data_IF_078814693514
#
_entry.id   IF_078814693514
#
_cell.length_a   1.000
_cell.length_b   1.000
_cell.length_c   1.000
_cell.angle_alpha   90.00
_cell.angle_beta   90.00
_cell.angle_gamma   90.00
#
_symmetry.space_group_name_H-M   'P 1'
#
loop_
_entity.id
_entity.type
_entity.pdbx_description
1 polymer ?
#
# COMPACT_ATOMS: atom_id res chain seq x y z
N UNK A 1 -11.01 30.93 -19.47
CA UNK A 1 -11.62 31.75 -17.79
C UNK A 1 -12.21 32.92 -18.27
N UNK A 2 -13.49 33.39 -17.87
CA UNK A 2 -13.39 35.22 -17.77
C UNK A 2 -13.68 34.93 -16.36
N UNK A 3 -13.60 36.17 -16.07
CA UNK A 3 -13.59 37.09 -14.52
C UNK A 3 -15.16 36.55 -14.41
N UNK A 4 -16.52 36.48 -14.76
CA UNK A 4 -17.83 36.29 -14.91
C UNK A 4 -18.54 34.73 -14.56
N UNK A 5 -17.24 34.01 -15.03
CA UNK A 5 -17.32 32.79 -14.48
C UNK A 5 -17.95 32.26 -13.44
N UNK A 6 -19.02 31.50 -12.89
CA UNK A 6 -19.54 30.82 -11.54
C UNK A 6 -19.06 29.43 -11.21
N UNK A 7 -18.76 29.15 -10.47
CA UNK A 7 -18.13 28.32 -9.38
C UNK A 7 -18.96 26.90 -10.18
N UNK A 8 -20.12 27.02 -10.84
CA UNK A 8 -20.98 26.06 -11.84
C UNK A 8 -20.77 25.58 -12.61
N UNK A 9 -20.15 26.72 -13.60
CA UNK A 9 -19.76 26.90 -14.97
C UNK A 9 -18.32 26.30 -15.05
N UNK A 10 -17.05 26.81 -13.80
CA UNK A 10 -16.02 26.09 -13.97
C UNK A 10 -16.62 24.17 -13.65
N UNK A 11 -17.15 23.80 -13.03
CA UNK A 11 -17.62 22.74 -12.63
C UNK A 11 -17.93 21.51 -13.51
N UNK A 12 -18.92 22.54 -14.51
CA UNK A 12 -19.15 21.98 -15.59
C UNK A 12 -18.31 21.86 -16.57
N UNK A 13 -17.59 22.73 -16.86
CA UNK A 13 -16.32 22.75 -17.71
C UNK A 13 -15.36 21.93 -17.29
N UNK A 14 -14.76 21.63 -16.77
CA UNK A 14 -13.76 20.72 -15.57
C UNK A 14 -14.81 19.03 -16.00
N UNK A 15 -15.91 18.68 -15.58
CA UNK A 15 -16.56 17.28 -16.05
C UNK A 15 -16.64 17.29 -17.38
N UNK A 16 -17.19 17.95 -18.01
CA UNK A 16 -17.26 17.87 -19.75
C UNK A 16 -15.89 17.79 -20.15
N UNK A 17 -14.86 18.30 -19.99
CA UNK A 17 -13.22 18.22 -20.69
C UNK A 17 -12.84 16.69 -19.74
N UNK A 18 -13.10 16.81 -18.70
CA UNK A 18 -12.61 14.93 -18.00
C UNK A 18 -13.06 14.02 -18.43
N UNK A 19 -14.78 13.94 -18.90
CA UNK A 19 -15.53 13.14 -20.08
C UNK A 19 -15.07 13.09 -21.18
N UNK A 20 -14.75 13.86 -21.31
CA UNK A 20 -14.21 14.03 -23.10
C UNK A 20 -12.91 13.47 -23.35
N UNK A 21 -12.06 13.73 -22.38
CA UNK A 21 -10.93 13.20 -22.16
C UNK A 21 -10.51 11.73 -22.44
N UNK A 22 -11.39 11.00 -21.35
CA UNK A 22 -11.82 9.38 -20.94
C UNK A 22 -12.22 8.90 -22.04
N UNK A 23 -13.29 9.39 -22.79
CA UNK A 23 -13.65 9.06 -23.90
C UNK A 23 -13.06 8.91 -25.22
N UNK A 24 -12.02 9.97 -25.51
CA UNK A 24 -10.69 10.00 -26.10
C UNK A 24 -9.77 8.51 -25.61
N UNK A 25 -9.59 8.10 -24.64
CA UNK A 25 -8.46 6.84 -24.02
C UNK A 25 -8.86 6.31 -24.90
N UNK A 26 -10.68 5.56 -24.79
CA UNK A 26 -10.77 4.38 -25.18
C UNK A 26 -10.03 3.74 -26.39
N UNK A 27 -10.05 4.44 -27.66
CA UNK A 27 -9.28 4.09 -28.78
C UNK A 27 -7.68 4.39 -28.56
N UNK A 28 -7.48 4.81 -27.28
CA UNK A 28 -5.96 4.96 -27.50
C UNK A 28 -5.16 3.26 -26.61
N UNK A 29 -3.43 3.07 -26.92
CA UNK A 29 -3.25 1.87 -25.95
C UNK A 29 -3.25 2.55 -24.20
N UNK A 30 -3.25 1.82 -23.71
CA UNK A 30 -3.36 2.14 -22.26
C UNK A 30 -1.56 3.22 -21.94
N UNK A 31 -1.76 4.12 -21.35
CA UNK A 31 -0.78 4.77 -20.98
C UNK A 31 -0.26 4.21 -19.80
N UNK A 32 1.09 3.69 -19.64
CA UNK A 32 1.22 3.15 -18.34
C UNK A 32 2.82 4.14 -17.17
N UNK A 33 2.49 5.72 -17.86
CA UNK A 33 3.40 6.49 -17.29
C UNK A 33 2.46 7.40 -17.03
N UNK A 34 1.35 7.73 -16.85
CA UNK A 34 0.11 8.20 -16.45
C UNK A 34 -0.06 7.52 -14.45
N UNK A 35 0.39 8.52 -13.80
CA UNK A 35 0.53 8.56 -12.73
C UNK A 35 -0.45 9.00 -12.14
N UNK A 36 -0.54 8.48 -10.39
CA UNK A 36 -1.70 9.96 -9.92
C UNK A 36 -1.13 10.60 -9.15
N UNK A 37 -1.91 11.75 -8.83
CA UNK A 37 -1.26 12.89 -8.50
C UNK A 37 -0.22 13.11 -6.94
N UNK A 38 1.24 13.80 -7.53
CA UNK A 38 2.44 12.92 -6.65
C UNK A 38 1.87 13.94 -5.34
N UNK A 39 0.65 14.84 -5.53
CA UNK A 39 0.52 15.65 -3.68
C UNK A 39 -0.36 14.86 -2.93
N UNK A 40 -0.76 13.46 -3.13
CA UNK A 40 -0.99 12.44 -2.57
C UNK A 40 -0.51 11.95 -1.56
N UNK A 41 -1.48 11.94 -0.09
CA UNK A 41 -0.54 11.32 1.34
C UNK A 41 -0.69 9.93 1.16
N UNK A 42 -1.59 9.53 0.46
CA UNK A 42 -2.18 7.83 0.40
C UNK A 42 -0.99 7.23 -0.75
N UNK A 43 -0.59 5.91 -0.99
CA UNK A 43 0.35 5.35 -1.82
C UNK A 43 -0.81 4.75 -2.44
N UNK A 44 -0.54 4.34 -3.69
CA UNK A 44 -1.51 3.62 -4.88
C UNK A 44 -1.04 2.31 -5.16
N UNK A 45 -1.77 1.22 -5.39
CA UNK A 45 -1.45 -0.10 -6.18
C UNK A 45 -2.50 0.06 -7.61
N UNK A 46 -1.77 -0.21 -8.62
CA UNK A 46 -2.10 -0.16 -10.37
C UNK A 46 -1.55 -1.74 -10.38
N UNK A 47 -2.78 -2.50 -10.31
CA UNK A 47 -2.57 -3.79 -10.66
C UNK A 47 -1.99 -4.38 -11.94
N UNK A 48 -2.91 -3.14 -13.03
CA UNK A 48 -3.11 -3.47 -14.73
C UNK A 48 -2.18 -2.79 -15.04
N UNK A 49 -0.85 -2.06 -14.20
CA UNK A 49 0.44 -1.27 -14.38
C UNK A 49 1.27 -2.20 -13.99
N UNK A 50 1.53 -3.29 -13.12
CA UNK A 50 1.88 -3.84 -11.96
C UNK A 50 2.89 -2.90 -11.71
N UNK A 51 1.87 -2.04 -10.86
CA UNK A 51 2.99 -0.44 -10.30
C UNK A 51 2.61 -0.16 -9.42
N UNK A 52 3.16 -0.17 -7.84
CA UNK A 52 3.18 0.89 -6.48
C UNK A 52 3.39 1.59 -6.73
N UNK A 53 2.74 3.29 -6.12
CA UNK A 53 2.85 4.24 -6.33
C UNK A 53 3.56 4.94 -4.81
N UNK A 54 4.39 5.03 -4.60
CA UNK A 54 4.94 5.81 -3.10
C UNK A 54 4.38 7.44 -3.66
N UNK A 55 3.88 8.49 -3.02
CA UNK A 55 3.99 9.64 -3.51
C UNK A 55 4.97 10.66 -2.77
N UNK A 56 4.90 11.66 -3.31
CA UNK A 56 5.93 12.71 -2.08
C UNK A 56 5.29 12.86 -1.12
N UNK A 57 3.70 13.10 -1.31
CA UNK A 57 3.05 13.74 -0.14
C UNK A 57 3.03 12.99 0.95
N UNK A 58 3.30 11.03 0.82
CA UNK A 58 3.43 10.12 1.58
C UNK A 58 5.00 10.13 2.54
N UNK A 59 5.80 10.83 1.87
CA UNK A 59 6.92 10.85 2.79
C UNK A 59 7.70 12.65 3.63
N UNK A 60 6.54 12.65 4.04
CA UNK A 60 6.26 13.62 5.26
C UNK A 60 6.89 13.16 7.00
N UNK A 61 7.22 14.28 7.55
CA UNK A 61 7.53 13.83 8.89
C UNK A 61 6.31 13.29 9.45
N UNK A 62 6.52 12.36 10.35
CA UNK A 62 5.96 11.24 10.81
C UNK A 62 5.81 10.00 10.23
N UNK A 63 6.15 9.97 8.78
CA UNK A 63 5.98 8.51 8.24
C UNK A 63 7.57 8.26 7.56
N UNK A 64 8.00 9.32 7.34
CA UNK A 64 9.28 9.20 6.65
C UNK A 64 10.24 10.31 6.72
N UNK A 65 11.70 10.49 7.25
CA UNK A 65 12.84 11.34 7.38
C UNK A 65 14.16 10.94 7.32
N UNK A 66 14.76 11.22 6.76
CA UNK A 66 16.47 10.86 6.69
C UNK A 66 16.90 11.43 7.74
N UNK A 67 16.62 11.97 8.51
CA UNK A 67 16.80 12.13 10.08
C UNK A 67 16.70 10.94 11.35
N UNK A 68 15.35 10.36 10.61
CA UNK A 68 15.13 9.56 11.94
C UNK A 68 15.53 8.11 11.53
N UNK A 69 15.66 7.25 12.90
CA UNK A 69 16.19 6.01 12.76
C UNK A 69 15.90 5.51 12.09
N UNK A 70 16.79 4.06 11.20
CA UNK A 70 16.28 3.27 10.33
C UNK A 70 15.10 2.65 10.72
N UNK A 71 15.24 1.64 11.76
CA UNK A 71 13.78 1.17 12.48
C UNK A 71 12.66 1.61 12.18
N UNK A 72 13.05 3.46 12.68
CA UNK A 72 11.37 4.05 12.75
C UNK A 72 11.04 4.13 10.91
N UNK A 73 12.31 4.13 10.34
CA UNK A 73 11.66 4.33 8.62
C UNK A 73 11.25 3.25 7.97
N UNK A 74 11.77 1.85 8.60
CA UNK A 74 11.37 0.65 7.92
C UNK A 74 10.07 0.13 8.61
N UNK A 75 9.48 0.74 9.71
CA UNK A 75 8.72 0.53 10.37
C UNK A 75 7.60 1.24 10.00
N UNK A 76 7.49 2.34 9.65
CA UNK A 76 6.82 3.05 8.86
C UNK A 76 6.38 3.14 7.39
N UNK A 77 7.11 3.72 6.87
CA UNK A 77 7.02 3.85 4.82
C UNK A 77 7.54 2.21 4.63
N UNK A 78 8.24 1.89 5.26
CA UNK A 78 8.62 -0.13 5.04
C UNK A 78 8.12 -0.43 5.29
N UNK A 79 6.98 -0.40 6.45
CA UNK A 79 5.51 -1.80 6.68
C UNK A 79 4.74 -0.81 5.14
N UNK A 80 4.75 0.13 4.86
CA UNK A 80 3.54 0.62 3.70
C UNK A 80 4.08 -0.15 2.33
N UNK A 81 5.51 -0.28 2.11
CA UNK A 81 5.65 -0.14 0.99
C UNK A 81 5.31 -1.96 0.88
N UNK A 82 5.69 -2.53 2.20
CA UNK A 82 5.94 -3.99 2.10
C UNK A 82 3.88 -4.62 1.91
N UNK A 83 3.17 -3.18 2.34
CA UNK A 83 1.58 -4.27 2.39
C UNK A 83 1.60 -3.78 0.87
N UNK A 84 1.39 -2.51 0.16
CA UNK A 84 1.82 -2.44 -1.29
C UNK A 84 2.21 -3.50 -2.02
N UNK A 85 2.97 -4.27 -2.11
CA UNK A 85 3.97 -5.24 -2.58
C UNK A 85 3.01 -6.74 -2.06
N UNK A 86 2.57 -6.97 -0.72
CA UNK A 86 1.66 -8.03 -0.71
C UNK A 86 0.40 -8.31 -1.56
N UNK A 87 -0.33 -6.86 -1.69
CA UNK A 87 -1.64 -6.16 -2.54
C UNK A 87 -1.22 -6.72 -3.97
N UNK A 88 -0.13 -6.33 -4.55
CA UNK A 88 0.47 -6.94 -6.06
C UNK A 88 0.62 -8.37 -6.27
N UNK A 89 0.98 -9.15 -5.01
CA UNK A 89 0.92 -10.81 -5.06
C UNK A 89 -0.59 -11.85 -4.14
N UNK A 90 -1.51 -11.12 -3.97
CA UNK A 90 -2.00 -11.11 -2.84
C UNK A 90 -3.79 -12.03 -3.66
N UNK A 91 -4.72 -11.81 -3.17
CA UNK A 91 -6.19 -12.43 -3.58
C UNK A 91 -6.06 -11.91 -5.20
N UNK A 92 -6.16 -10.17 -5.30
CA UNK A 92 -6.38 -9.85 -6.35
C UNK A 92 -5.50 -9.91 -7.37
N UNK A 93 -3.92 -9.76 -6.79
CA UNK A 93 -2.94 -9.50 -7.70
C UNK A 93 -2.85 -10.93 -8.52
N UNK A 94 -3.03 -11.78 -8.11
CA UNK A 94 -2.94 -13.55 -8.21
C UNK A 94 -3.77 -13.87 -9.80
N UNK A 95 -4.72 -12.67 -9.97
CA UNK A 95 -5.37 -12.78 -11.02
C UNK A 95 -4.34 -11.76 -12.43
N UNK A 96 -3.29 -11.43 -12.06
CA UNK A 96 -2.79 -10.35 -13.11
C UNK A 96 -1.03 -10.60 -13.08
N UNK A 97 -0.86 -11.18 -14.17
CA UNK A 97 0.30 -11.52 -14.71
C UNK A 97 1.46 -9.94 -14.53
N UNK A 98 2.78 -10.57 -14.45
CA UNK A 98 4.17 -9.24 -14.58
C UNK A 98 4.09 -8.02 -15.15
N UNK A 99 3.16 -8.08 -16.71
CA UNK A 99 2.68 -6.97 -16.85
C UNK A 99 1.31 -6.04 -17.08
N UNK A 100 0.55 -6.70 -15.87
CA UNK A 100 -0.84 -6.22 -15.57
C UNK A 100 -1.91 -7.19 -16.46
N UNK A 101 -1.77 -7.93 -17.31
CA UNK A 101 -2.65 -8.18 -17.97
C UNK A 101 -3.77 -9.72 -17.57
N UNK A 102 -4.66 -9.69 -17.28
CA UNK A 102 -5.51 -10.67 -16.69
C UNK A 102 -5.18 -12.28 -17.10
N UNK A 103 -4.76 -12.90 -16.32
CA UNK A 103 -4.21 -14.10 -16.47
C UNK A 103 -4.17 -15.17 -15.43
N UNK A 104 -3.99 -16.72 -15.45
CA UNK A 104 -4.07 -17.55 -14.45
C UNK A 104 -2.49 -18.20 -14.50
N UNK A 105 -1.63 -17.41 -13.57
CA UNK A 105 -0.54 -17.90 -13.40
C UNK A 105 0.47 -18.67 -12.32
N UNK A 106 -0.80 -18.35 -11.37
CA UNK A 106 -0.53 -19.79 -10.13
C UNK A 106 -0.76 -21.34 -10.84
N UNK A 107 0.14 -21.99 -10.26
CA UNK A 107 -0.54 -23.13 -10.35
C UNK A 107 -1.51 -23.48 -8.94
N UNK A 108 -2.66 -24.56 -9.42
CA UNK A 108 -3.54 -25.25 -8.90
C UNK A 108 -3.28 -25.50 -7.05
N UNK A 109 -1.39 -25.87 -6.67
CA UNK A 109 -0.91 -26.07 -5.75
C UNK A 109 -1.01 -25.12 -4.84
N UNK A 110 -0.22 -23.87 -5.60
CA UNK A 110 -0.28 -22.55 -5.08
C UNK A 110 -1.71 -21.70 -4.47
N UNK A 111 -3.00 -22.36 -5.29
CA UNK A 111 -3.68 -21.34 -5.12
C UNK A 111 -4.41 -21.91 -3.82
N UNK A 112 -3.91 -23.60 -3.35
CA UNK A 112 -5.08 -24.60 -2.91
C UNK A 112 -3.98 -23.85 -1.49
N UNK A 113 -2.62 -23.86 -1.50
CA UNK A 113 -1.85 -23.49 -0.42
C UNK A 113 -2.29 -22.15 0.07
N UNK A 114 -2.21 -21.05 -0.91
CA UNK A 114 -2.40 -20.14 -0.45
C UNK A 114 -4.12 -19.50 0.52
N UNK A 115 -5.03 -20.22 -0.29
CA UNK A 115 -6.55 -20.42 0.20
C UNK A 115 -6.56 -20.46 1.57
N UNK A 116 -5.70 -22.25 2.03
CA UNK A 116 -5.44 -22.68 3.15
C UNK A 116 -5.46 -21.63 4.40
N UNK A 117 -3.74 -20.48 3.99
CA UNK A 117 -3.57 -19.68 4.75
C UNK A 117 -4.49 -18.45 5.33
N UNK A 118 -5.29 -18.47 4.22
CA UNK A 118 -5.81 -17.07 4.03
C UNK A 118 -7.40 -17.72 5.06
N UNK A 119 -7.48 -18.30 5.01
CA UNK A 119 -8.81 -19.32 5.93
C UNK A 119 -8.27 -19.17 7.20
N UNK A 120 -7.11 -19.37 7.60
CA UNK A 120 -6.71 -19.90 8.39
C UNK A 120 -6.83 -18.09 9.72
N UNK A 121 -5.99 -16.91 8.54
CA UNK A 121 -6.43 -15.46 9.01
C UNK A 121 -7.24 -15.09 9.30
N UNK A 122 -8.35 -15.73 8.22
CA UNK A 122 -9.34 -15.09 8.53
C UNK A 122 -10.44 -15.65 9.26
N UNK A 123 -10.16 -16.66 9.85
CA UNK A 123 -10.58 -17.34 11.18
C UNK A 123 -9.78 -16.88 12.51
N UNK A 124 -8.69 -16.67 12.69
CA UNK A 124 -8.57 -15.75 13.67
C UNK A 124 -8.81 -14.61 13.59
N UNK A 125 -9.17 -13.85 12.50
CA UNK A 125 -9.22 -12.05 12.89
C UNK A 125 -11.04 -12.44 13.50
N UNK A 126 -11.64 -13.31 12.64
CA UNK A 126 -13.25 -13.48 13.03
C UNK A 126 -13.33 -13.94 14.56
N UNK A 127 -12.53 -14.93 15.03
CA UNK A 127 -12.61 -15.00 16.74
C UNK A 127 -12.39 -13.70 17.23
N UNK A 128 -11.55 -12.79 16.95
CA UNK A 128 -10.85 -11.80 17.71
C UNK A 128 -11.67 -10.49 17.41
N UNK A 129 -12.50 -10.38 16.44
CA UNK A 129 -13.66 -9.57 16.32
C UNK A 129 -14.90 -9.78 17.16
N UNK A 130 -14.74 -10.88 17.70
CA UNK A 130 -16.23 -11.58 18.53
C UNK A 130 -16.93 -10.05 19.37
N UNK A 131 -16.36 -9.05 19.62
CA UNK A 131 -16.36 -7.92 20.37
C UNK A 131 -16.37 -6.36 19.75
N UNK A 132 -16.45 -6.43 18.61
CA UNK A 132 -16.56 -5.48 17.46
C UNK A 132 -17.38 -5.78 16.15
N UNK A 133 -18.45 -4.76 16.06
CA UNK A 133 -19.48 -5.01 15.03
C UNK A 133 -19.60 -5.96 13.73
N UNK A 134 -20.19 -6.77 13.49
CA UNK A 134 -20.25 -8.19 12.47
C UNK A 134 -20.46 -7.48 11.27
N UNK A 135 -20.63 -6.35 11.26
CA UNK A 135 -21.53 -5.54 9.68
C UNK A 135 -20.05 -5.74 8.70
N UNK A 136 -18.81 -6.16 9.15
CA UNK A 136 -17.66 -6.02 8.40
C UNK A 136 -17.86 -7.20 7.83
N UNK A 137 -18.35 -7.00 6.27
CA UNK A 137 -18.37 -8.23 5.56
C UNK A 137 -16.64 -9.10 5.07
N UNK A 138 -16.59 -10.58 5.45
CA UNK A 138 -15.90 -10.71 4.56
C UNK A 138 -14.83 -10.40 3.92
N UNK A 139 -15.14 -9.30 2.73
CA UNK A 139 -14.65 -8.53 1.40
C UNK A 139 -13.53 -7.89 2.55
N UNK A 140 -13.93 -7.04 3.74
CA UNK A 140 -12.84 -6.20 4.19
C UNK A 140 -11.63 -6.93 4.99
N UNK A 141 -11.90 -7.99 5.15
CA UNK A 141 -10.92 -9.32 5.64
C UNK A 141 -9.23 -9.56 4.77
N UNK A 142 -9.79 -8.72 3.70
CA UNK A 142 -8.76 -9.07 2.53
C UNK A 142 -7.41 -7.99 2.99
N UNK A 143 -7.81 -6.84 3.35
CA UNK A 143 -6.36 -6.09 3.60
C UNK A 143 -6.09 -6.54 4.61
N UNK A 144 -6.72 -6.84 5.57
CA UNK A 144 -6.41 -7.79 6.82
C UNK A 144 -6.08 -9.24 6.67
N UNK A 145 -6.23 -9.75 5.97
CA UNK A 145 -5.12 -11.05 5.30
C UNK A 145 -3.79 -10.80 5.13
N UNK A 146 -3.80 -9.16 4.23
CA UNK A 146 -2.39 -8.84 3.64
C UNK A 146 -1.32 -8.10 4.84
N UNK A 147 -1.62 -8.19 5.85
CA UNK A 147 -1.16 -7.16 7.10
C UNK A 147 0.27 -8.16 7.44
N UNK A 148 0.80 -9.11 6.86
CA UNK A 148 1.43 -9.73 7.38
C UNK A 148 2.77 -8.55 6.86
N UNK A 149 2.74 -7.74 5.96
CA UNK A 149 3.50 -6.55 5.54
C UNK A 149 4.14 -6.36 6.86
N UNK A 150 3.96 -6.19 8.03
CA UNK A 150 5.11 -5.66 9.28
C UNK A 150 6.62 -7.27 9.47
N UNK A 151 5.83 -8.05 9.24
CA UNK A 151 7.30 -8.97 9.13
C UNK A 151 8.16 -9.07 8.04
N UNK A 152 7.51 -8.99 7.02
CA UNK A 152 8.64 -8.52 5.12
C UNK A 152 9.28 -7.09 5.80
N UNK A 153 8.62 -6.48 6.49
CA UNK A 153 9.40 -4.71 6.51
C UNK A 153 10.58 -5.28 7.20
N UNK A 154 10.03 -5.94 9.13
CA UNK A 154 10.94 -6.17 9.54
C UNK A 154 12.28 -6.79 9.23
N UNK A 155 11.62 -8.14 7.99
CA UNK A 155 13.10 -8.83 7.85
C UNK A 155 14.57 -8.02 7.00
N UNK A 156 13.42 -7.09 6.03
CA UNK A 156 14.29 -6.27 5.13
C UNK A 156 15.23 -4.99 5.75
N UNK A 157 14.60 -4.55 7.34
CA UNK A 157 14.93 -3.99 8.26
C UNK A 157 16.49 -4.91 8.86
N UNK A 158 16.04 -6.05 9.20
CA UNK A 158 17.50 -6.62 9.79
C UNK A 158 18.38 -6.83 8.98
N UNK A 159 17.95 -7.52 7.46
CA UNK A 159 19.06 -7.72 6.17
C UNK A 159 19.42 -6.42 5.64
N UNK A 160 18.82 -5.46 6.40
CA UNK A 160 19.97 -4.01 5.98
C UNK A 160 21.07 -3.99 7.32
N UNK A 161 20.49 -4.26 8.48
CA UNK A 161 20.91 -3.92 8.99
C UNK A 161 22.45 -4.66 9.58
N UNK A 162 22.66 -5.99 8.85
CA UNK A 162 23.45 -6.88 9.15
C UNK A 162 24.66 -6.24 7.96
N UNK A 163 24.57 -5.45 7.23
CA UNK A 163 24.73 -5.28 5.81
C UNK A 163 25.83 -3.57 5.93
N UNK A 164 25.23 -2.85 7.50
CA UNK A 164 25.71 -1.52 7.00
C UNK A 164 26.03 -1.23 8.66
N UNK A 165 26.41 -2.43 9.70
CA UNK A 165 26.75 -2.33 10.81
C UNK A 165 25.87 -1.72 11.57
N UNK A 166 25.71 -1.50 13.11
CA UNK A 166 24.85 -1.71 13.59
C UNK A 166 25.26 -0.18 14.26
N UNK A 167 24.54 1.28 13.53
CA UNK A 167 24.76 2.21 14.63
C UNK A 167 23.63 2.56 14.88
N UNK A 168 23.61 2.35 16.07
CA UNK A 168 21.70 2.64 17.48
C UNK A 168 21.91 3.55 16.99
N UNK A 169 20.21 4.17 16.79
CA UNK A 169 19.75 5.98 16.67
C UNK A 169 18.55 5.29 16.92
N UNK A 170 18.21 5.90 18.62
CA UNK A 170 16.94 6.24 19.04
C UNK A 170 16.63 7.75 19.04
N UNK A 171 15.65 7.83 18.92
CA UNK A 171 14.64 9.39 19.21
C UNK A 171 14.89 9.89 19.91
N UNK A 172 14.88 10.65 20.79
CA UNK A 172 15.42 11.95 21.33
C UNK A 172 13.93 11.53 22.59
N UNK A 173 14.36 11.45 23.60
CA UNK A 173 13.37 11.35 24.97
C UNK A 173 12.59 9.60 24.93
N UNK A 174 13.10 9.03 24.03
CA UNK A 174 12.45 7.81 23.70
C UNK A 174 13.66 6.41 23.97
N UNK A 175 14.11 5.90 25.53
CA UNK A 175 14.34 4.56 25.93
C UNK A 175 14.12 3.60 25.17
N UNK A 176 13.64 3.35 23.58
CA UNK A 176 13.68 2.04 22.87
C UNK A 176 14.70 1.45 22.20
N UNK A 177 14.68 -0.12 21.90
CA UNK A 177 15.89 -0.65 20.94
C UNK A 177 14.92 -0.55 19.66
N UNK A 178 16.24 -0.81 18.79
CA UNK A 178 15.47 -0.62 17.38
C UNK A 178 14.47 -1.40 16.83
N UNK A 179 14.19 -2.49 17.41
CA UNK A 179 12.90 -3.07 17.29
C UNK A 179 12.19 -3.22 17.68
N UNK A 180 12.05 -2.56 19.07
CA UNK A 180 10.78 -1.64 19.77
C UNK A 180 10.37 -0.66 19.14
N UNK A 181 11.52 0.04 18.65
CA UNK A 181 10.91 1.32 18.16
C UNK A 181 10.68 1.14 16.48
N UNK A 182 10.80 0.07 15.92
CA UNK A 182 10.44 -0.66 14.83
C UNK A 182 8.97 -0.56 14.80
N UNK A 183 8.30 -1.61 15.68
CA UNK A 183 6.99 -1.88 15.95
C UNK A 183 6.00 -0.39 16.71
N UNK A 184 6.88 0.67 17.45
CA UNK A 184 6.16 1.80 17.77
C UNK A 184 6.26 2.33 16.44
N UNK A 185 6.93 2.18 15.63
CA UNK A 185 6.89 3.63 14.25
C UNK A 185 5.60 3.06 12.98
N UNK A 186 5.37 1.53 13.19
CA UNK A 186 4.22 1.07 12.33
C UNK A 186 3.11 1.16 13.33
N UNK A 187 3.03 1.35 14.47
CA UNK A 187 1.23 1.28 14.84
C UNK A 187 0.85 2.73 15.53
N UNK A 188 2.18 3.81 14.83
CA UNK A 188 1.44 5.46 15.07
C UNK A 188 0.45 5.46 14.02
#
# INVERSE_FOLDING_TARGET
MKSSDTYSDMLTAVNTFNRKNTLNMLSKPPDKSLLVDPLFTLGAILITQNTAIIPIGLLQPMLYSRQFPKAYNFGSVGGQIAAGYLLLLGQKGSFYDKIGNRARWWSASTIKNYETKRQCISQWYKSWAGNIDKSESVKDLIWKVDSSHDIYAFRAYKSSMSKVGQRRSTLPGLNLTDEQLFFVAGAQ
#
